data_IF_452475133222
#
_entry.id   IF_452475133222
#
_cell.length_a   1.000
_cell.length_b   1.000
_cell.length_c   1.000
_cell.angle_alpha   90.00
_cell.angle_beta   90.00
_cell.angle_gamma   90.00
#
_symmetry.space_group_name_H-M   'P 1'
#
loop_
_entity.id
_entity.type
_entity.pdbx_description
1 polymer ?
#
# COMPACT_ATOMS: atom_id res chain seq x y z
N UNK A 1 15.59 6.69 20.63
CA UNK A 1 14.32 6.59 20.06
C UNK A 1 14.26 5.60 19.30
N UNK A 2 13.57 4.87 20.11
CA UNK A 2 13.11 3.20 19.25
C UNK A 2 13.13 2.82 17.60
N UNK A 3 13.82 1.74 17.41
CA UNK A 3 14.21 1.67 15.66
C UNK A 3 12.43 1.58 15.30
N UNK A 4 11.55 0.71 16.16
CA UNK A 4 9.93 1.11 15.40
C UNK A 4 9.68 2.37 15.46
N UNK A 5 9.92 3.41 15.91
CA UNK A 5 9.65 4.77 15.56
C UNK A 5 10.05 4.85 14.09
N UNK A 6 11.03 4.95 13.34
CA UNK A 6 11.84 4.79 12.43
C UNK A 6 11.16 4.40 11.11
N UNK A 7 10.65 2.86 11.33
CA UNK A 7 9.93 2.20 10.82
C UNK A 7 8.55 3.10 10.73
N UNK A 8 7.81 3.17 11.48
CA UNK A 8 6.51 3.99 11.70
C UNK A 8 6.66 5.30 10.74
N UNK A 9 7.06 5.80 10.52
CA UNK A 9 7.68 7.01 9.75
C UNK A 9 8.03 6.83 8.60
N UNK A 10 8.28 5.55 7.97
CA UNK A 10 9.08 5.15 6.68
C UNK A 10 8.11 4.85 5.94
N UNK A 11 6.83 3.53 6.57
CA UNK A 11 5.53 3.08 6.19
C UNK A 11 4.86 4.30 6.19
N UNK A 12 4.29 4.87 7.12
CA UNK A 12 3.69 6.47 7.02
C UNK A 12 3.73 7.26 6.18
N UNK A 13 5.23 7.44 5.56
CA UNK A 13 5.52 8.28 4.35
C UNK A 13 4.65 7.76 3.36
N UNK A 14 5.16 6.58 3.31
CA UNK A 14 4.81 6.11 1.85
C UNK A 14 3.53 5.67 1.44
N UNK A 15 2.85 5.28 2.51
CA UNK A 15 1.39 5.45 2.26
C UNK A 15 1.06 6.72 2.24
N UNK A 16 1.19 7.76 2.88
CA UNK A 16 0.24 8.71 2.71
C UNK A 16 0.92 9.45 1.37
N UNK A 17 1.73 9.37 0.86
CA UNK A 17 2.57 9.81 -0.58
C UNK A 17 1.90 9.35 -1.38
N UNK A 18 1.87 7.62 -1.22
CA UNK A 18 1.08 6.87 -2.31
C UNK A 18 -0.52 7.29 -2.10
N UNK A 19 -1.20 7.49 -1.64
CA UNK A 19 -2.67 7.75 -1.53
C UNK A 19 -3.13 9.76 -1.82
N UNK A 20 -2.01 10.21 -1.28
CA UNK A 20 -2.20 11.87 -1.82
C UNK A 20 -2.24 11.53 -3.39
N UNK A 21 -1.11 10.53 -4.55
CA UNK A 21 -0.93 10.51 -5.76
C UNK A 21 -1.85 9.81 -6.58
N UNK A 22 -3.21 9.29 -5.72
CA UNK A 22 -4.05 8.03 -6.46
C UNK A 22 -5.16 9.48 -6.48
N UNK A 23 -4.92 10.09 -5.76
CA UNK A 23 -6.37 11.23 -5.85
C UNK A 23 -5.61 12.25 -6.78
N UNK A 24 -4.65 12.63 -6.94
CA UNK A 24 -3.84 13.86 -7.44
C UNK A 24 -3.99 13.64 -9.37
N UNK A 25 -3.08 11.90 -9.39
CA UNK A 25 -2.52 11.96 -10.67
C UNK A 25 -4.37 11.57 -11.29
N UNK A 26 -4.67 11.28 -12.78
CA UNK A 26 -5.77 10.88 -13.45
C UNK A 26 -5.22 9.53 -14.17
N UNK A 27 -3.76 9.38 -14.22
CA UNK A 27 -3.58 7.88 -14.94
C UNK A 27 -3.69 6.98 -14.20
N UNK A 28 -4.03 6.62 -12.40
CA UNK A 28 -4.35 5.71 -11.72
C UNK A 28 -6.37 5.65 -12.29
N UNK A 29 -6.49 6.73 -12.64
CA UNK A 29 -8.12 6.19 -13.27
C UNK A 29 -7.95 5.30 -13.99
N UNK A 30 -6.98 5.84 -15.60
CA UNK A 30 -7.12 4.83 -16.70
C UNK A 30 -6.95 3.34 -16.15
N UNK A 31 -6.26 2.99 -15.19
CA UNK A 31 -4.93 1.88 -14.96
C UNK A 31 -6.26 1.06 -14.32
N UNK A 32 -7.65 2.08 -13.34
CA UNK A 32 -8.32 1.12 -13.00
C UNK A 32 -9.50 1.12 -13.62
N UNK A 33 -9.22 1.38 -15.14
CA UNK A 33 -10.63 1.43 -15.89
C UNK A 33 -10.08 0.45 -16.51
N UNK A 34 -8.99 0.01 -17.41
CA UNK A 34 -8.49 -0.77 -17.85
C UNK A 34 -8.63 -2.49 -17.29
N UNK A 35 -8.36 -2.37 -15.67
CA UNK A 35 -8.98 -3.42 -14.59
C UNK A 35 -10.19 -3.99 -15.10
N UNK A 36 -11.04 -3.31 -15.14
CA UNK A 36 -12.66 -3.78 -15.45
C UNK A 36 -13.01 -4.08 -14.17
N UNK A 37 -13.16 -2.87 -12.94
CA UNK A 37 -13.39 -2.98 -12.17
C UNK A 37 -14.73 -2.33 -11.92
N UNK A 38 -15.47 -3.27 -11.30
CA UNK A 38 -16.60 -2.10 -10.75
C UNK A 38 -16.49 -0.96 -9.88
N UNK A 39 -17.27 0.47 -10.48
CA UNK A 39 -16.87 1.65 -10.08
C UNK A 39 -15.40 2.07 -9.36
N UNK A 40 -14.25 2.21 -10.56
CA UNK A 40 -13.06 2.50 -10.52
C UNK A 40 -12.83 3.13 -10.17
N UNK A 41 -13.27 4.46 -9.96
CA UNK A 41 -13.48 5.73 -9.22
C UNK A 41 -13.60 5.98 -8.10
N UNK A 42 -14.72 5.45 -7.20
CA UNK A 42 -15.15 5.35 -6.12
C UNK A 42 -14.26 4.45 -5.15
N UNK A 43 -13.46 2.88 -5.46
CA UNK A 43 -12.62 2.09 -5.04
C UNK A 43 -11.54 2.88 -4.89
N UNK A 44 -10.80 3.62 -6.06
CA UNK A 44 -9.61 4.48 -6.18
C UNK A 44 -9.52 5.20 -5.38
N UNK A 45 -10.50 6.13 -5.02
CA UNK A 45 -10.95 6.92 -3.82
C UNK A 45 -11.00 6.61 -2.90
N UNK A 46 -11.70 5.50 -2.27
CA UNK A 46 -11.58 4.90 -0.76
C UNK A 46 -10.65 4.16 -1.04
N UNK A 47 -9.71 3.56 -1.66
CA UNK A 47 -8.13 3.51 -1.34
C UNK A 47 -7.45 4.29 -1.02
N UNK A 48 -7.23 5.37 -1.74
CA UNK A 48 -6.64 6.30 -0.94
C UNK A 48 -6.51 6.95 -0.28
N UNK A 49 -8.12 7.29 0.52
CA UNK A 49 -8.29 7.78 1.68
C UNK A 49 -7.85 6.67 2.68
N UNK A 50 -8.24 5.33 2.54
CA UNK A 50 -7.59 4.04 3.59
C UNK A 50 -5.89 4.55 3.40
N UNK A 51 -5.33 4.54 2.59
CA UNK A 51 -3.88 4.76 2.77
C UNK A 51 -3.66 5.96 3.71
N UNK A 52 -4.10 7.18 3.36
CA UNK A 52 -3.90 8.56 3.92
C UNK A 52 -4.11 8.42 5.21
N UNK A 53 -5.50 7.88 5.23
CA UNK A 53 -5.84 8.19 7.05
C UNK A 53 -5.15 6.79 7.75
N UNK A 54 -4.58 5.44 7.33
CA UNK A 54 -4.40 4.40 8.06
C UNK A 54 -2.45 4.72 8.43
N UNK A 55 -2.11 5.54 7.28
CA UNK A 55 -0.68 5.86 7.25
C UNK A 55 -0.30 7.15 8.18
N UNK A 56 -1.56 8.08 8.75
CA UNK A 56 -1.06 8.79 9.95
C UNK A 56 -1.30 8.45 11.05
N UNK A 57 -2.21 7.40 10.92
CA UNK A 57 -2.56 6.33 12.19
C UNK A 57 -1.14 6.10 12.97
N UNK A 58 -0.25 4.99 11.61
CA UNK A 58 0.37 4.87 11.85
C UNK A 58 1.79 5.19 12.40
N UNK A 59 1.54 7.12 11.29
CA UNK A 59 2.96 7.70 12.19
C UNK A 59 2.03 8.66 13.67
N UNK A 60 1.11 8.84 13.89
CA UNK A 60 1.00 8.91 15.12
C UNK A 60 0.77 7.89 16.14
N UNK A 61 1.03 6.58 16.04
CA UNK A 61 0.98 5.68 16.78
C UNK A 61 -0.45 5.44 17.42
N UNK A 62 -1.47 5.86 16.84
CA UNK A 62 -2.83 5.45 17.25
C UNK A 62 -3.34 4.25 16.44
N UNK A 63 -3.57 3.43 16.89
CA UNK A 63 -4.50 2.04 16.09
C UNK A 63 -3.78 1.44 14.90
N UNK A 64 -2.30 1.19 15.61
CA UNK A 64 -0.79 0.82 14.86
C UNK A 64 -1.85 -0.37 14.24
N UNK A 65 -1.77 -1.49 14.91
CA UNK A 65 -2.08 -3.09 14.86
C UNK A 65 -3.51 -3.23 13.54
N UNK A 66 -4.40 -2.16 13.59
CA UNK A 66 -5.40 -2.07 12.92
C UNK A 66 -5.43 -1.37 11.54
N UNK A 67 -4.30 -0.51 11.52
CA UNK A 67 -4.21 0.66 10.25
C UNK A 67 -3.70 -0.35 9.73
N UNK A 68 -2.32 -0.92 10.65
CA UNK A 68 -1.12 -2.25 9.96
C UNK A 68 -1.86 -2.77 8.79
N UNK A 69 -2.99 -3.80 9.25
CA UNK A 69 -3.50 -4.40 8.93
C UNK A 69 -4.62 -4.10 8.02
N UNK A 70 -5.20 -2.99 8.08
CA UNK A 70 -6.08 -2.03 6.41
C UNK A 70 -4.75 -2.33 5.55
N UNK A 71 -3.77 -1.66 5.79
CA UNK A 71 -2.68 -1.43 4.94
C UNK A 71 -1.93 -2.69 4.40
N UNK A 72 -1.94 -3.43 4.97
CA UNK A 72 -1.34 -4.92 4.11
C UNK A 72 -2.73 -5.43 3.38
N UNK A 73 -4.02 -5.39 3.43
CA UNK A 73 -4.88 -5.52 2.15
C UNK A 73 -4.78 -4.47 1.52
N UNK A 74 -4.68 -3.39 1.33
CA UNK A 74 -4.50 -2.39 0.26
C UNK A 74 -3.18 -3.17 -0.53
N UNK A 75 -2.00 -3.10 -0.14
CA UNK A 75 -1.18 -3.48 -0.81
C UNK A 75 -1.01 -4.76 -1.19
N UNK A 76 -1.97 -5.63 -0.67
CA UNK A 76 -2.05 -6.87 -1.15
C UNK A 76 -2.81 -7.01 -2.48
N UNK A 77 -3.52 -6.04 -2.42
CA UNK A 77 -4.79 -5.96 -3.54
C UNK A 77 -4.17 -5.37 -4.54
N UNK A 78 -3.46 -4.07 -4.28
CA UNK A 78 -2.42 -3.46 -4.96
C UNK A 78 -1.26 -4.57 -6.25
N UNK A 79 -1.04 -5.35 -5.33
CA UNK A 79 0.34 -6.41 -5.70
C UNK A 79 -0.83 -7.66 -6.90
N UNK A 80 -1.94 -7.68 -6.30
CA UNK A 80 -3.45 -8.54 -7.18
C UNK A 80 -3.57 -8.24 -7.98
N UNK A 81 -3.88 -6.70 -8.31
CA UNK A 81 -4.63 -5.94 -9.46
C UNK A 81 -3.57 -5.66 -10.29
N UNK A 82 -2.27 -4.70 -10.26
CA UNK A 82 -1.49 -4.49 -10.68
C UNK A 82 -0.17 -5.46 -11.17
N UNK A 83 0.31 -6.59 -10.26
CA UNK A 83 1.59 -7.06 -10.63
C UNK A 83 1.36 -8.15 -11.47
N UNK A 84 -0.32 -9.28 -11.28
CA UNK A 84 -0.16 -9.94 -11.71
C UNK A 84 -0.81 -10.04 -13.18
N UNK A 85 -0.90 -9.02 -14.12
CA UNK A 85 -1.24 -9.22 -15.33
C UNK A 85 0.13 -9.35 -15.84
N UNK A 86 0.89 -8.22 -15.27
CA UNK A 86 2.78 -8.30 -15.99
C UNK A 86 3.16 -9.52 -15.48
N UNK A 87 2.52 -10.14 -14.65
CA UNK A 87 3.32 -12.08 -14.73
C UNK A 87 2.71 -12.49 -15.71
N UNK A 88 1.02 -12.22 -16.00
CA UNK A 88 0.64 -13.45 -17.19
C UNK A 88 1.07 -12.27 -18.44
N UNK A 89 1.65 -11.71 -18.70
CA UNK A 89 2.32 -11.34 -20.12
C UNK A 89 3.43 -11.53 -19.97
N UNK A 90 3.69 -12.82 -21.18
CA UNK A 90 4.78 -13.05 -21.11
C UNK A 90 6.23 -12.63 -22.20
N UNK A 91 6.30 -11.23 -21.96
CA UNK A 91 7.22 -10.64 -22.22
C UNK A 91 8.26 -9.79 -21.61
N UNK A 92 7.71 -9.39 -19.96
CA UNK A 92 8.72 -9.39 -18.95
C UNK A 92 9.05 -10.25 -17.93
N UNK A 93 10.16 -10.99 -18.14
CA UNK A 93 10.77 -12.03 -17.32
C UNK A 93 10.48 -11.77 -15.71
N UNK A 94 10.97 -12.74 -15.04
CA UNK A 94 10.91 -12.64 -13.49
C UNK A 94 11.23 -11.70 -12.74
N UNK A 95 12.34 -11.12 -13.70
CA UNK A 95 13.50 -9.93 -12.76
C UNK A 95 12.67 -8.62 -13.09
N UNK A 96 12.15 -8.07 -14.09
CA UNK A 96 10.95 -7.22 -14.03
C UNK A 96 10.29 -7.17 -12.84
N UNK A 97 9.21 -7.87 -12.86
CA UNK A 97 8.31 -8.21 -12.06
C UNK A 97 9.16 -7.92 -10.54
N UNK A 98 10.63 -8.56 -10.11
CA UNK A 98 11.00 -8.48 -8.95
C UNK A 98 11.08 -6.76 -8.66
N UNK A 99 11.88 -6.11 -9.65
CA UNK A 99 11.92 -5.11 -9.46
C UNK A 99 10.72 -4.17 -9.58
N UNK A 100 9.75 -3.91 -10.23
CA UNK A 100 8.15 -3.57 -9.96
C UNK A 100 7.77 -3.35 -8.98
N UNK A 101 7.72 -4.59 -7.98
CA UNK A 101 7.50 -4.53 -7.27
C UNK A 101 8.26 -4.67 -5.33
N UNK A 102 9.40 -4.32 -5.74
CA UNK A 102 10.32 -4.10 -5.06
C UNK A 102 9.47 -3.19 -3.82
N UNK A 103 9.15 -2.11 -4.06
CA UNK A 103 8.80 -1.11 -2.97
C UNK A 103 7.42 -1.86 -2.24
N UNK A 104 6.58 -2.17 -2.98
CA UNK A 104 5.49 -3.23 -2.28
C UNK A 104 5.99 -4.26 -1.45
N UNK A 105 6.72 -5.26 -2.28
CA UNK A 105 7.39 -6.10 -1.05
C UNK A 105 7.86 -5.85 0.35
N UNK A 106 9.12 -4.52 -0.23
CA UNK A 106 9.65 -3.84 1.50
C UNK A 106 8.34 -3.31 2.06
N UNK A 107 7.71 -2.86 1.70
CA UNK A 107 6.34 -2.46 2.60
C UNK A 107 5.64 -3.53 3.42
N UNK A 108 5.13 -4.39 2.55
CA UNK A 108 4.74 -5.67 2.96
C UNK A 108 5.24 -6.39 4.17
N UNK A 109 6.41 -6.31 4.24
CA UNK A 109 7.59 -7.05 5.69
C UNK A 109 7.24 -5.54 6.28
N UNK A 110 7.52 -4.77 6.22
CA UNK A 110 7.73 -3.47 7.21
C UNK A 110 6.50 -3.61 8.20
N UNK A 111 5.25 -3.55 7.68
CA UNK A 111 4.02 -3.53 7.98
C UNK A 111 4.07 -5.14 8.64
N UNK A 112 4.35 -6.31 7.93
CA UNK A 112 4.48 -7.26 9.29
C UNK A 112 5.16 -7.16 10.22
N UNK A 113 6.07 -6.48 10.23
CA UNK A 113 7.49 -6.09 11.34
C UNK A 113 6.35 -5.33 12.14
N UNK A 114 6.05 -3.96 11.51
CA UNK A 114 5.12 -3.38 12.57
C UNK A 114 3.85 -4.00 13.33
N UNK A 115 2.92 -4.80 12.71
CA UNK A 115 1.66 -5.65 13.26
C UNK A 115 2.39 -6.44 14.48
N UNK A 116 3.48 -7.20 14.36
CA UNK A 116 3.60 -8.53 15.21
C UNK A 116 4.71 -7.96 16.29
N UNK A 117 5.38 -6.32 16.29
CA UNK A 117 6.03 -5.84 17.42
C UNK A 117 5.56 -4.66 18.13
N UNK A 118 4.57 -4.12 17.77
CA UNK A 118 3.85 -2.79 18.58
C UNK A 118 3.05 -3.33 18.98
N UNK A 119 2.83 -3.27 20.49
CA UNK A 119 2.17 -3.66 21.36
C UNK A 119 0.47 -2.77 20.91
N UNK A 120 -0.15 -2.73 20.78
CA UNK A 120 -1.60 -1.74 20.66
C UNK A 120 -1.83 -1.15 21.87
N UNK A 121 -1.64 0.39 22.04
CA UNK A 121 -2.22 0.95 22.99
C UNK A 121 -3.70 1.09 22.95
N UNK A 122 -4.54 -0.08 23.62
CA UNK A 122 -5.88 -0.14 23.66
C UNK A 122 -6.15 1.40 24.92
#
# INVERSE_FOLDING_TARGET
MSMSNWICYAVGYVFITSGILKLIDPNFKATFYELGLPFPETTLFFIAILEIACGALIVGKMYVRQAAIALLIVICGAIYLTKIPILFNQQQGFLPFLFQARLDIVMLILLLIIWKHVPSKS
#
